data_IF_444708552599
#
_entry.id   IF_444708552599
#
_cell.length_a   1.000
_cell.length_b   1.000
_cell.length_c   1.000
_cell.angle_alpha   90.00
_cell.angle_beta   90.00
_cell.angle_gamma   90.00
#
_symmetry.space_group_name_H-M   'P 1'
#
loop_
_entity.id
_entity.type
_entity.pdbx_description
1 polymer ?
#
# COMPACT_ATOMS: atom_id res chain seq x y z
N UNK A 1 16.06 21.86 -6.97
CA UNK A 1 16.71 20.52 -5.89
C UNK A 1 16.86 21.59 -4.48
N UNK A 2 15.88 20.65 -3.92
CA UNK A 2 15.56 21.21 -2.31
C UNK A 2 17.27 21.10 -0.89
N UNK A 3 16.93 22.45 -0.46
CA UNK A 3 18.74 22.00 0.37
C UNK A 3 18.53 20.66 0.97
N UNK A 4 19.62 20.38 1.39
CA UNK A 4 19.52 19.37 2.47
C UNK A 4 18.92 19.77 3.65
N UNK A 5 18.83 21.15 4.12
CA UNK A 5 17.96 21.60 5.58
C UNK A 5 16.53 21.79 5.49
N UNK A 6 15.75 21.74 3.98
CA UNK A 6 14.72 22.12 3.85
C UNK A 6 13.74 20.37 4.56
N UNK A 7 14.96 19.37 3.35
CA UNK A 7 14.71 17.94 3.65
C UNK A 7 14.50 17.54 5.41
N UNK A 8 16.20 17.80 5.94
CA UNK A 8 15.50 17.51 6.81
C UNK A 8 14.51 18.37 8.02
N UNK A 9 13.99 19.40 7.62
CA UNK A 9 12.95 20.14 8.19
C UNK A 9 11.70 19.41 8.19
N UNK A 10 11.34 18.80 7.04
CA UNK A 10 10.18 18.49 6.70
C UNK A 10 10.34 17.10 7.10
N UNK A 11 11.36 16.33 6.71
CA UNK A 11 11.54 14.54 8.41
C UNK A 11 11.12 15.09 8.79
N UNK A 12 11.73 16.05 10.26
CA UNK A 12 11.66 16.30 11.54
C UNK A 12 9.70 16.75 11.62
N UNK A 13 9.47 17.46 10.75
CA UNK A 13 7.55 17.71 10.70
C UNK A 13 6.63 16.61 10.78
N UNK A 14 6.95 15.79 9.88
CA UNK A 14 6.56 14.56 9.29
C UNK A 14 6.33 13.67 10.78
N UNK A 15 7.30 13.69 11.49
CA UNK A 15 7.17 13.18 12.83
C UNK A 15 7.14 13.68 14.07
N UNK A 16 6.78 14.88 13.95
CA UNK A 16 5.83 15.56 14.84
C UNK A 16 4.32 15.71 15.73
N UNK A 17 4.15 14.92 16.50
CA UNK A 17 2.77 14.74 16.51
C UNK A 17 2.16 16.25 16.87
N UNK A 18 2.01 16.75 16.95
CA UNK A 18 1.97 18.54 17.34
C UNK A 18 1.57 19.01 15.95
N UNK A 19 2.02 18.19 14.69
CA UNK A 19 2.03 18.82 13.36
C UNK A 19 0.43 19.24 13.11
N UNK A 20 0.03 20.08 12.72
CA UNK A 20 -1.25 20.07 12.33
C UNK A 20 -1.62 19.48 10.88
N UNK A 21 -2.98 18.68 10.49
CA UNK A 21 -3.53 18.04 9.31
C UNK A 21 -2.52 18.90 7.79
N UNK A 22 -3.17 19.70 7.82
CA UNK A 22 -2.80 20.41 6.69
C UNK A 22 -1.36 20.73 6.25
N UNK A 23 -0.58 20.54 7.42
CA UNK A 23 0.97 20.41 7.38
C UNK A 23 1.36 19.06 6.65
N UNK A 24 0.81 18.30 7.16
CA UNK A 24 1.15 16.80 6.96
C UNK A 24 0.79 16.26 6.10
N UNK A 25 -0.19 17.07 5.20
CA UNK A 25 -1.15 16.63 3.66
C UNK A 25 0.02 17.81 2.95
N UNK A 26 0.42 18.68 2.98
CA UNK A 26 1.37 19.27 2.48
C UNK A 26 2.96 18.12 2.33
N UNK A 27 3.12 17.94 3.26
CA UNK A 27 4.36 17.20 3.27
C UNK A 27 4.10 15.95 2.66
N UNK A 28 2.88 15.21 2.41
CA UNK A 28 2.62 13.85 1.87
C UNK A 28 2.75 14.20 0.27
N UNK A 29 2.33 15.45 -0.16
CA UNK A 29 2.40 16.06 -1.67
C UNK A 29 3.81 16.27 -2.15
N UNK A 30 4.53 16.32 -1.20
CA UNK A 30 6.00 16.36 -1.75
C UNK A 30 6.64 15.21 -2.47
N UNK A 31 5.68 13.96 -2.33
CA UNK A 31 5.92 12.55 -2.99
C UNK A 31 7.34 12.25 -2.35
N UNK A 32 7.98 12.39 -1.26
CA UNK A 32 9.90 11.74 -0.37
C UNK A 32 9.20 11.10 -0.08
N UNK A 33 9.79 9.29 -0.28
CA UNK A 33 9.85 8.26 -0.25
C UNK A 33 10.37 8.57 1.66
N UNK A 34 10.78 9.69 2.45
CA UNK A 34 11.30 9.25 3.50
C UNK A 34 10.41 10.08 4.62
N UNK A 35 10.01 11.20 3.68
CA UNK A 35 8.94 11.79 4.72
C UNK A 35 7.51 11.01 4.49
N UNK A 36 7.33 10.23 3.46
CA UNK A 36 6.03 9.59 3.70
C UNK A 36 5.90 8.12 4.33
N UNK A 37 7.33 7.96 4.40
CA UNK A 37 7.57 6.73 5.57
C UNK A 37 7.34 7.03 6.67
N UNK A 38 7.76 7.87 7.14
CA UNK A 38 7.67 8.66 8.58
C UNK A 38 6.56 9.13 8.68
N UNK A 39 5.86 9.46 7.96
CA UNK A 39 4.24 9.87 7.79
C UNK A 39 3.58 8.67 8.54
N UNK A 40 3.79 7.72 7.98
CA UNK A 40 2.85 5.86 8.62
C UNK A 40 3.44 5.67 9.74
N UNK A 41 3.97 6.00 10.43
CA UNK A 41 4.20 5.99 12.08
C UNK A 41 4.32 7.16 12.94
N UNK A 42 3.34 8.10 12.26
CA UNK A 42 3.06 9.02 13.15
C UNK A 42 2.01 8.87 14.09
N UNK A 43 2.36 9.03 15.05
CA UNK A 43 1.35 8.64 16.74
C UNK A 43 0.01 9.35 16.39
N UNK A 44 -0.21 10.31 15.46
CA UNK A 44 -1.48 11.07 15.52
C UNK A 44 -1.77 10.85 14.28
N UNK A 45 -1.91 10.25 13.21
CA UNK A 45 -2.18 10.30 11.96
C UNK A 45 -3.86 10.50 11.68
N UNK A 46 -3.98 11.65 11.25
CA UNK A 46 -5.46 12.20 11.02
C UNK A 46 -6.15 11.26 10.55
N UNK A 47 -7.19 10.98 10.38
CA UNK A 47 -7.89 10.92 8.85
C UNK A 47 -7.98 11.35 7.70
N UNK A 48 -8.04 12.81 7.90
CA UNK A 48 -7.99 13.29 6.63
C UNK A 48 -6.16 13.01 5.50
N UNK A 49 -5.23 12.72 6.51
CA UNK A 49 -4.10 12.54 6.05
C UNK A 49 -4.13 10.51 5.37
N UNK A 50 -5.10 10.00 6.47
CA UNK A 50 -5.35 8.23 6.34
C UNK A 50 -6.01 8.66 5.04
N UNK A 51 -6.65 9.08 4.86
CA UNK A 51 -7.81 9.05 3.62
C UNK A 51 -7.03 9.71 2.53
N UNK A 52 -6.50 10.68 2.53
CA UNK A 52 -5.30 11.03 1.61
C UNK A 52 -4.50 9.81 1.02
N UNK A 53 -3.74 9.20 1.90
CA UNK A 53 -2.82 8.04 1.49
C UNK A 53 -3.84 7.05 0.84
N UNK A 54 -5.08 6.58 1.65
CA UNK A 54 -5.84 5.92 0.75
C UNK A 54 -6.17 5.75 -0.60
N UNK A 55 -6.74 7.10 -0.98
CA UNK A 55 -7.02 7.57 -2.31
C UNK A 55 -5.45 7.77 -3.35
N UNK A 56 -4.67 7.75 -2.77
CA UNK A 56 -3.32 8.41 -3.68
C UNK A 56 -2.82 7.52 -4.63
N UNK A 57 -2.72 7.80 -5.87
CA UNK A 57 -2.10 7.52 -6.86
C UNK A 57 -0.87 6.15 -6.64
N UNK A 58 0.06 6.46 -5.81
CA UNK A 58 1.07 5.34 -5.90
C UNK A 58 0.57 4.38 -4.75
N UNK A 59 0.96 3.56 -5.50
CA UNK A 59 0.87 2.16 -4.76
C UNK A 59 1.41 2.14 -3.31
N UNK A 60 2.82 1.99 -3.61
CA UNK A 60 4.13 2.20 -2.41
C UNK A 60 3.26 2.82 -1.21
N UNK A 61 2.34 4.05 -1.82
CA UNK A 61 1.84 4.80 -0.34
C UNK A 61 0.61 4.53 0.21
N UNK A 62 -0.44 3.47 -0.38
CA UNK A 62 -1.13 2.95 -0.03
C UNK A 62 -0.36 1.50 0.92
N UNK A 63 0.53 1.13 0.48
CA UNK A 63 1.28 0.14 1.16
C UNK A 63 1.78 0.53 2.63
N UNK A 64 2.05 1.70 2.86
CA UNK A 64 2.36 2.38 3.99
C UNK A 64 1.24 2.61 4.75
N UNK A 65 0.04 2.62 4.14
CA UNK A 65 -1.25 2.66 5.30
C UNK A 65 -1.36 1.31 5.46
N UNK A 66 -1.47 0.39 5.07
CA UNK A 66 -1.49 -0.93 5.25
C UNK A 66 -0.69 -0.87 6.59
N UNK A 67 0.26 -0.68 6.41
CA UNK A 67 1.75 -0.98 7.52
C UNK A 67 1.56 0.44 8.46
N UNK A 68 0.35 0.98 8.69
CA UNK A 68 0.66 2.21 9.54
C UNK A 68 -0.37 1.58 10.93
N UNK A 69 0.47 1.23 12.16
CA UNK A 69 -0.45 0.90 13.41
C UNK A 69 -1.12 1.75 14.25
N UNK A 70 -1.38 3.39 13.58
CA UNK A 70 -2.22 4.30 13.98
C UNK A 70 -3.88 4.44 12.88
N UNK A 71 -3.54 4.09 12.08
CA UNK A 71 -4.49 3.99 10.75
C UNK A 71 -5.68 3.04 11.47
N UNK A 72 -7.09 3.50 11.30
CA UNK A 72 -8.04 3.02 11.89
C UNK A 72 -7.94 1.45 10.94
N UNK A 73 -8.65 0.30 11.79
CA UNK A 73 -8.75 -0.94 11.25
C UNK A 73 -9.74 -0.72 10.12
N UNK A 74 -10.82 0.52 9.91
CA UNK A 74 -11.88 0.04 9.16
C UNK A 74 -11.60 0.81 7.76
N UNK A 75 -10.21 1.95 8.17
CA UNK A 75 -9.79 2.53 7.11
C UNK A 75 -8.84 1.51 5.99
N UNK A 76 -7.80 0.95 7.03
CA UNK A 76 -7.36 -0.40 6.26
C UNK A 76 -8.24 -1.62 5.59
N UNK A 77 -9.11 -1.65 5.47
CA UNK A 77 -9.80 -2.40 5.25
C UNK A 77 -10.71 -1.96 3.66
N UNK A 78 -10.56 -0.75 4.20
CA UNK A 78 -11.26 0.06 2.19
C UNK A 78 -9.72 -0.20 0.99
N UNK A 79 -8.58 -0.56 1.56
CA UNK A 79 -7.61 -1.20 0.67
C UNK A 79 -8.09 -2.09 0.15
N UNK A 80 -9.07 -3.27 0.69
CA UNK A 80 -9.73 -4.16 -0.14
C UNK A 80 -10.68 -4.09 -1.19
N UNK A 81 -11.12 -2.62 -1.30
CA UNK A 81 -11.77 -2.06 -2.67
C UNK A 81 -10.54 -1.80 -3.29
N UNK A 82 -9.78 -1.90 -3.03
CA UNK A 82 -8.86 -1.35 -4.19
C UNK A 82 -7.99 -2.63 -5.42
N UNK A 83 -7.23 -2.08 -5.48
CA UNK A 83 -6.07 -3.44 -6.43
C UNK A 83 -5.81 -4.47 -5.40
N UNK A 84 -5.77 -5.61 -5.62
CA UNK A 84 -5.64 -6.96 -5.11
C UNK A 84 -3.81 -6.60 -4.78
N UNK A 85 -3.18 -5.81 -5.31
CA UNK A 85 -1.86 -5.32 -4.51
C UNK A 85 -1.87 -5.12 -3.06
N UNK A 86 -3.09 -4.52 -3.00
CA UNK A 86 -3.21 -3.40 -1.67
C UNK A 86 -4.12 -4.41 -0.89
N UNK A 87 -4.97 -5.64 -1.41
CA UNK A 87 -5.83 -6.66 -0.62
C UNK A 87 -4.11 -7.30 -0.37
N UNK A 88 -3.16 -7.41 -0.60
CA UNK A 88 -2.00 -8.15 -0.56
C UNK A 88 -1.00 -7.46 0.59
N UNK A 89 -0.86 -5.80 0.60
CA UNK A 89 -0.96 -5.32 1.75
C UNK A 89 -1.07 -5.43 2.94
N UNK A 90 -2.23 -6.02 3.09
CA UNK A 90 -3.34 -5.77 3.87
C UNK A 90 -3.23 -7.11 4.50
N UNK A 91 -2.99 -8.06 3.89
CA UNK A 91 -2.65 -9.73 4.22
C UNK A 91 -1.54 -9.47 4.83
N UNK A 92 -0.70 -8.88 4.43
CA UNK A 92 0.85 -9.03 5.01
C UNK A 92 0.48 -8.16 6.46
N UNK A 93 -0.04 -7.08 6.73
CA UNK A 93 0.42 -6.56 7.55
C UNK A 93 -0.66 -6.50 8.54
N UNK A 94 -0.30 -6.23 10.05
CA UNK A 94 0.80 -5.53 10.99
C UNK A 94 2.08 -6.67 10.87
N UNK A 95 3.41 -6.23 10.58
CA UNK A 95 4.92 -7.19 10.78
C UNK A 95 4.65 -7.18 12.50
N UNK A 96 5.03 -8.23 12.79
CA UNK A 96 5.10 -8.81 14.00
C UNK A 96 6.08 -7.71 15.00
N UNK A 97 6.68 -6.69 14.73
CA UNK A 97 7.38 -5.79 15.86
C UNK A 97 6.38 -4.48 15.70
N UNK A 98 5.24 -4.49 15.36
CA UNK A 98 4.02 -3.84 15.97
C UNK A 98 2.84 -4.01 16.25
N UNK A 99 2.48 -2.80 16.92
CA UNK A 99 1.05 -3.04 17.41
C UNK A 99 -0.02 -3.48 16.40
N UNK A 100 -0.35 -4.85 17.03
CA UNK A 100 -1.68 -5.46 16.20
C UNK A 100 -2.74 -5.13 16.68
N UNK A 101 -3.32 -3.91 15.50
CA UNK A 101 -4.43 -3.65 15.29
C UNK A 101 -4.75 -4.97 14.24
N UNK A 102 -5.65 -5.87 14.48
CA UNK A 102 -6.16 -6.63 13.49
C UNK A 102 -7.36 -5.84 12.71
N UNK A 103 -7.19 -6.51 11.60
CA UNK A 103 -8.23 -5.91 10.77
C UNK A 103 -9.65 -6.14 11.25
N UNK A 104 -10.57 -5.67 10.96
CA UNK A 104 -12.20 -6.23 11.44
C UNK A 104 -12.85 -7.67 10.76
N UNK A 105 -13.00 -8.22 11.46
CA UNK A 105 -13.95 -9.16 11.23
C UNK A 105 -14.16 -9.85 10.14
N UNK A 106 -15.09 -8.33 9.20
CA UNK A 106 -15.42 -8.79 7.93
C UNK A 106 -14.14 -8.92 6.85
N UNK A 107 -13.48 -7.82 7.32
CA UNK A 107 -11.83 -7.85 6.28
C UNK A 107 -11.20 -9.17 6.50
N UNK A 108 -11.07 -9.62 7.48
CA UNK A 108 -10.64 -11.14 7.59
C UNK A 108 -11.17 -11.63 6.74
N UNK A 109 -12.67 -12.12 6.35
CA UNK A 109 -13.44 -13.03 5.89
C UNK A 109 -13.19 -12.63 4.27
N UNK A 110 -12.84 -11.21 4.07
CA UNK A 110 -13.06 -10.76 2.40
C UNK A 110 -11.59 -11.54 2.20
N UNK A 111 -10.64 -11.21 3.13
CA UNK A 111 -9.21 -11.27 2.55
C UNK A 111 -9.08 -13.65 2.69
N UNK A 112 -9.74 -13.86 3.36
CA UNK A 112 -9.54 -15.13 3.43
C UNK A 112 -10.34 -15.85 1.79
N UNK A 113 -11.79 -15.20 1.33
CA UNK A 113 -12.34 -15.37 0.10
C UNK A 113 -11.17 -14.87 -0.89
N UNK A 114 -10.61 -13.79 -0.52
CA UNK A 114 -10.05 -12.94 -1.63
C UNK A 114 -9.63 -13.88 -3.12
N UNK A 115 -9.82 -13.76 -4.04
CA UNK A 115 -9.41 -13.92 -5.65
C UNK A 115 -7.93 -14.72 -5.59
N UNK A 116 -7.42 -13.80 -5.09
CA UNK A 116 -5.74 -14.09 -5.39
C UNK A 116 -5.27 -14.93 -4.40
N UNK A 117 -4.93 -16.84 -4.80
CA UNK A 117 -4.10 -17.50 -3.79
C UNK A 117 -3.25 -17.01 -2.74
N UNK A 118 -2.41 -16.26 -3.31
CA UNK A 118 -1.21 -15.40 -2.23
C UNK A 118 -1.77 -14.37 -1.39
N UNK A 119 -2.76 -14.12 -1.09
CA UNK A 119 -3.66 -13.35 -0.38
C UNK A 119 -4.01 -13.96 0.60
N UNK A 120 -4.57 -14.83 -0.12
CA UNK A 120 -5.60 -15.75 1.24
C UNK A 120 -4.75 -16.72 2.11
N UNK A 121 -3.55 -16.71 1.48
CA UNK A 121 -1.91 -17.40 2.10
C UNK A 121 -1.58 -16.61 3.06
N UNK A 122 -0.97 -15.58 2.67
CA UNK A 122 -0.17 -14.57 3.66
C UNK A 122 -1.48 -14.64 4.82
N UNK A 123 -2.67 -14.38 5.02
CA UNK A 123 -3.82 -13.70 5.61
C UNK A 123 -3.52 -14.92 6.46
N UNK A 124 -3.50 -16.27 5.87
CA UNK A 124 -3.72 -17.64 7.57
C UNK A 124 -2.47 -18.14 7.94
N UNK A 125 -1.40 -17.21 7.24
CA UNK A 125 0.11 -17.07 8.01
C UNK A 125 0.40 -15.76 8.65
N UNK A 126 -0.60 -14.60 8.43
CA UNK A 126 0.00 -13.35 9.21
C UNK A 126 -0.18 -13.81 10.60
N UNK A 127 0.78 -13.34 11.80
CA UNK A 127 0.75 -13.23 12.91
C UNK A 127 -0.10 -12.65 13.37
N UNK A 128 -1.26 -11.88 13.00
CA UNK A 128 -2.67 -11.24 13.85
C UNK A 128 -3.59 -12.17 13.20
N UNK A 129 -3.80 -13.20 12.67
CA UNK A 129 -5.03 -14.35 12.70
C UNK A 129 -5.01 -14.58 14.11
N UNK A 130 -6.72 -14.59 14.52
CA UNK A 130 -7.06 -14.73 15.36
C UNK A 130 -6.65 -16.63 15.23
N UNK A 131 -6.34 -16.96 16.52
CA UNK A 131 -6.36 -18.60 16.92
C UNK A 131 -7.49 -18.88 16.65
N UNK A 132 -8.32 -19.71 16.13
CA UNK A 132 -9.55 -20.29 15.77
C UNK A 132 -9.76 -21.63 16.24
N UNK A 133 -9.31 -21.86 17.40
CA UNK A 133 -9.63 -22.37 18.87
C UNK A 133 -10.31 -21.89 19.93
N UNK A 134 -11.87 -22.24 19.75
CA UNK A 134 -12.69 -21.92 20.83
C UNK A 134 -11.76 -21.96 22.25
N UNK A 135 -11.83 -20.80 22.87
CA UNK A 135 -11.39 -20.49 24.68
C UNK A 135 -9.53 -20.09 24.42
N UNK A 136 -9.17 -19.52 23.34
CA UNK A 136 -7.24 -19.21 22.75
C UNK A 136 -8.07 -17.44 23.09
N UNK A 137 -8.72 -16.96 24.50
CA UNK A 137 -8.54 -15.50 24.10
C UNK A 137 -7.57 -14.90 24.10
N UNK A 138 -7.39 -14.02 23.30
CA UNK A 138 -6.46 -13.04 22.90
C UNK A 138 -4.69 -13.47 23.03
N UNK A 139 -4.22 -14.41 22.86
CA UNK A 139 -3.31 -15.07 22.80
C UNK A 139 -2.38 -14.74 21.15
N UNK A 140 -1.66 -13.91 20.78
CA UNK A 140 -1.03 -13.66 19.27
C UNK A 140 -0.17 -14.79 19.29
N UNK A 141 -0.70 -15.15 17.94
CA UNK A 141 0.38 -16.76 17.53
C UNK A 141 2.21 -16.51 17.86
N UNK A 142 3.09 -15.24 18.09
CA UNK A 142 3.99 -14.84 17.63
C UNK A 142 4.56 -14.97 19.47
N UNK A 143 3.50 -14.54 20.18
CA UNK A 143 4.60 -14.51 21.64
C UNK A 143 5.05 -15.71 22.36
N UNK A 144 5.38 -16.76 22.14
CA UNK A 144 5.81 -17.85 22.83
C UNK A 144 6.85 -18.60 21.49
N UNK A 145 8.22 -17.35 21.56
CA UNK A 145 9.41 -18.25 21.22
C UNK A 145 10.88 -17.87 22.33
N UNK A 146 11.35 -18.75 23.10
CA UNK A 146 12.55 -18.73 23.94
C UNK A 146 13.51 -18.10 22.67
N UNK A 147 13.99 -17.69 23.01
CA UNK A 147 15.32 -16.99 22.45
C UNK A 147 16.24 -18.18 22.07
N UNK A 148 16.13 -18.82 21.24
CA UNK A 148 17.40 -20.05 21.06
C UNK A 148 16.89 -21.22 20.19
N UNK A 149 15.66 -21.56 19.77
CA UNK A 149 15.80 -22.43 18.39
C UNK A 149 14.83 -21.81 17.22
N UNK A 150 15.72 -22.09 16.19
CA UNK A 150 15.39 -22.10 15.03
C UNK A 150 14.04 -23.02 14.75
N UNK A 151 12.96 -22.04 13.99
CA UNK A 151 11.80 -23.12 14.11
C UNK A 151 11.76 -24.24 13.09
N UNK A 152 11.22 -24.92 14.27
CA UNK A 152 11.20 -26.64 13.21
C UNK A 152 10.43 -26.14 11.80
N UNK A 153 10.42 -26.67 10.84
CA UNK A 153 9.66 -26.37 9.70
C UNK A 153 8.13 -27.70 10.18
N UNK A 154 7.12 -26.82 9.61
CA UNK A 154 5.35 -26.84 10.34
C UNK A 154 5.18 -27.58 9.37
N UNK A 155 5.13 -29.38 9.98
CA UNK A 155 4.14 -30.49 9.47
C UNK A 155 3.57 -30.26 8.19
N UNK A 156 3.92 -30.87 7.63
CA UNK A 156 3.47 -30.96 5.77
C UNK A 156 1.51 -31.36 6.10
N UNK A 157 1.17 -31.83 7.03
CA UNK A 157 -0.32 -32.68 6.97
C UNK A 157 -1.65 -31.38 6.64
N UNK A 158 -1.02 -30.20 8.11
CA UNK A 158 -2.01 -28.95 7.65
C UNK A 158 -1.92 -28.65 6.56
N UNK A 159 -0.82 -28.25 6.11
CA UNK A 159 -1.04 -28.02 4.51
C UNK A 159 -1.53 -28.06 3.46
N UNK A 160 -2.29 -29.59 3.70
CA UNK A 160 -2.61 -30.51 2.12
C UNK A 160 -4.61 -29.70 2.61
N UNK A 161 -5.28 -29.66 3.88
CA UNK A 161 -6.60 -29.47 3.58
C UNK A 161 -6.98 -28.10 3.36
N UNK A 162 -6.29 -27.13 3.85
CA UNK A 162 -6.26 -25.54 3.42
C UNK A 162 -6.29 -25.53 1.59
N UNK A 163 -5.02 -26.48 1.05
CA UNK A 163 -4.75 -26.26 -0.28
C UNK A 163 -5.92 -26.94 -1.28
N UNK A 164 -6.96 -27.66 -0.52
CA UNK A 164 -7.42 -28.68 -1.36
C UNK A 164 -8.60 -28.26 -2.09
N UNK A 165 -8.73 -26.55 -0.84
CA UNK A 165 -10.56 -26.32 -0.92
C UNK A 165 -9.93 -25.51 -1.91
N UNK A 166 -8.86 -24.42 -1.97
CA UNK A 166 -8.62 -23.34 -2.63
C UNK A 166 -8.28 -23.92 -4.38
N UNK A 167 -8.10 -25.26 -4.78
CA UNK A 167 -7.86 -25.46 -6.20
C UNK A 167 -9.70 -26.20 -6.87
N UNK A 168 -10.35 -25.19 -6.97
CA UNK A 168 -11.61 -25.23 -7.72
C UNK A 168 -11.50 -26.29 -8.81
N UNK A 169 -12.30 -27.01 -9.26
CA UNK A 169 -12.46 -28.15 -10.08
C UNK A 169 -11.38 -27.15 -11.72
N UNK A 170 -10.29 -28.66 -11.88
CA UNK A 170 -9.52 -28.24 -12.98
C UNK A 170 -10.58 -27.91 -14.18
N UNK A 171 -10.79 -26.92 -15.07
CA UNK A 171 -11.22 -26.99 -16.57
C UNK A 171 -11.06 -28.71 -16.96
N UNK A 172 -11.50 -29.31 -17.47
CA UNK A 172 -11.60 -30.59 -18.38
C UNK A 172 -10.88 -30.00 -19.04
N UNK A 173 -9.80 -30.03 -19.50
CA UNK A 173 -8.66 -29.73 -20.60
C UNK A 173 -9.54 -31.12 -21.88
N UNK A 174 -10.49 -30.44 -22.93
CA UNK A 174 -11.02 -31.21 -23.70
C UNK A 174 -9.66 -30.67 -24.86
N UNK A 175 -9.06 -32.29 -25.35
CA UNK A 175 -8.23 -31.96 -26.14
C UNK A 175 -8.51 -31.97 -27.54
N UNK A 176 -8.39 -30.64 -27.73
CA UNK A 176 -8.94 -30.21 -29.26
C UNK A 176 -8.28 -30.61 -30.22
N UNK A 177 -7.73 -31.94 -30.52
CA UNK A 177 -6.90 -32.03 -31.99
C UNK A 177 -6.48 -30.96 -32.44
N UNK A 178 -5.45 -30.29 -32.68
CA UNK A 178 -4.78 -29.37 -33.95
C UNK A 178 -4.15 -30.32 -34.76
N UNK A 179 -4.95 -30.58 -35.93
CA UNK A 179 -4.38 -30.78 -37.37
C UNK A 179 -3.02 -30.08 -37.55
N UNK A 180 -2.41 -31.04 -38.31
CA UNK A 180 -0.57 -30.94 -38.47
C UNK A 180 -0.84 -30.03 -39.62
N UNK A 181 -0.80 -28.40 -40.05
CA UNK A 181 -0.78 -27.95 -41.42
C UNK A 181 0.80 -26.65 -41.73
N UNK A 182 1.56 -27.69 -42.49
CA UNK A 182 2.53 -26.77 -43.15
C UNK A 182 2.74 -25.72 -43.28
N UNK A 183 3.51 -24.58 -42.98
CA UNK A 183 4.95 -24.79 -43.93
C UNK A 183 5.07 -23.50 -43.58
N UNK A 184 6.30 -22.80 -44.32
CA UNK A 184 7.49 -22.30 -43.70
C UNK A 184 7.08 -20.61 -44.42
N UNK A 185 7.87 -19.50 -43.72
CA UNK A 185 7.65 -17.99 -43.98
C UNK A 185 8.71 -17.32 -42.96
N UNK A 186 10.16 -17.54 -43.32
CA UNK A 186 11.16 -17.04 -42.88
C UNK A 186 10.97 -15.35 -43.95
N UNK A 187 10.83 -14.02 -43.51
CA UNK A 187 10.49 -12.87 -43.60
C UNK A 187 11.10 -11.82 -42.91
N UNK A 188 12.41 -11.76 -43.37
CA UNK A 188 13.14 -10.73 -43.19
C UNK A 188 12.72 -9.30 -43.17
N UNK A 189 12.83 -8.53 -42.49
CA UNK A 189 12.32 -6.75 -42.79
C UNK A 189 13.05 -6.43 -41.57
N UNK A 190 14.56 -5.78 -41.84
CA UNK A 190 14.89 -4.35 -41.67
C UNK A 190 14.17 -3.17 -42.22
N UNK A 191 14.00 -1.91 -41.67
CA UNK A 191 13.48 -0.89 -41.87
C UNK A 191 14.00 -0.14 -40.66
N UNK A 192 14.60 0.44 -40.19
CA UNK A 192 15.06 1.80 -40.75
C UNK A 192 13.82 2.58 -40.06
N UNK A 193 14.00 3.62 -39.42
CA UNK A 193 13.27 4.44 -39.22
C UNK A 193 13.99 5.68 -38.82
N UNK A 194 13.91 7.07 -39.15
CA UNK A 194 15.15 7.84 -39.68
C UNK A 194 14.84 8.76 -37.98
N UNK A 195 15.69 9.54 -38.00
CA UNK A 195 16.18 10.51 -37.19
C UNK A 195 15.73 11.94 -38.10
N UNK A 196 14.51 12.43 -37.33
CA UNK A 196 14.19 13.85 -37.80
C UNK A 196 13.82 14.98 -36.48
N UNK A 197 14.73 15.78 -36.38
CA UNK A 197 14.98 17.00 -35.58
C UNK A 197 13.42 17.82 -35.73
N UNK A 198 12.44 18.08 -34.51
CA UNK A 198 11.25 18.83 -34.22
C UNK A 198 12.14 19.83 -33.55
N UNK A 199 12.39 21.08 -34.37
CA UNK A 199 12.09 22.00 -33.95
C UNK A 199 12.18 22.85 -32.67
N UNK A 200 12.83 23.57 -31.74
CA UNK A 200 12.51 25.11 -30.88
C UNK A 200 10.99 25.39 -31.66
N UNK A 201 9.97 25.96 -30.37
CA UNK A 201 9.27 27.13 -30.75
C UNK A 201 9.65 27.77 -29.44
N UNK A 202 9.95 29.15 -29.22
CA UNK A 202 9.85 30.19 -28.25
C UNK A 202 8.92 31.26 -28.25
N UNK A 203 7.37 30.93 -27.91
CA UNK A 203 6.55 31.56 -28.12
C UNK A 203 6.14 32.05 -26.18
N UNK A 204 5.81 33.05 -25.47
CA UNK A 204 5.27 34.29 -25.71
C UNK A 204 4.45 34.15 -24.22
N UNK A 205 4.15 35.08 -22.96
CA UNK A 205 4.41 36.22 -23.43
C UNK A 205 3.02 36.63 -22.32
N UNK A 206 2.91 37.49 -21.43
CA UNK A 206 1.52 37.95 -21.14
C UNK A 206 1.25 37.63 -19.88
N UNK A 207 0.86 38.22 -18.90
CA UNK A 207 0.23 37.96 -17.28
C UNK A 207 0.74 38.75 -16.15
N UNK A 208 1.10 40.05 -16.30
CA UNK A 208 1.20 41.13 -14.95
C UNK A 208 -0.34 41.25 -14.98
N UNK A 209 -0.44 40.97 -13.43
CA UNK A 209 -1.72 41.93 -12.41
C UNK A 209 -1.99 40.29 -11.32
N UNK A 210 -1.96 40.83 -9.88
CA UNK A 210 -2.05 42.58 -9.52
C UNK A 210 -1.86 42.30 -8.35
N UNK A 211 -1.21 43.27 -7.26
CA UNK A 211 -1.56 43.18 -5.54
C UNK A 211 -2.34 43.67 -5.24
N UNK A 212 -3.07 42.82 -4.65
CA UNK A 212 -4.65 43.31 -4.01
C UNK A 212 -3.75 43.50 -2.24
N UNK A 213 -3.40 44.91 -2.31
CA UNK A 213 -3.39 44.78 -1.09
C UNK A 213 -4.97 45.12 -0.10
N UNK A 214 -4.68 44.53 0.73
CA UNK A 214 -6.06 44.62 1.83
C UNK A 214 -5.62 45.17 3.33
N UNK A 215 -6.86 46.05 3.72
CA UNK A 215 -6.27 46.97 4.62
C UNK A 215 -5.46 46.70 5.95
N UNK A 216 -5.04 47.58 6.52
CA UNK A 216 -5.08 47.47 8.22
C UNK A 216 -5.91 47.76 8.80
N UNK A 217 -6.65 47.05 9.51
CA UNK A 217 -7.98 47.79 10.29
C UNK A 217 -7.48 47.23 12.09
N UNK A 218 -6.45 48.06 12.42
CA UNK A 218 -7.34 48.45 13.56
C UNK A 218 -8.21 49.58 13.94
N UNK A 219 -8.71 50.28 14.57
CA UNK A 219 -9.00 50.98 16.24
C UNK A 219 -8.82 50.45 17.60
N UNK A 220 -8.95 50.92 18.35
CA UNK A 220 -8.73 50.93 19.86
C UNK A 220 -10.23 51.08 19.88
N UNK A 221 -10.10 50.22 21.54
CA UNK A 221 -11.79 50.52 21.80
C UNK A 221 -11.86 50.19 23.50
N UNK A 222 -11.65 50.78 24.43
CA UNK A 222 -11.53 50.26 25.73
C UNK A 222 -11.47 49.21 26.52
#
# INVERSE_FOLDING_TARGET
MRTMTERYGAYALAGNPAAPADVLLRLLALDDRSITHRLSYHAALTGEVAEAMLTHPERWVRHLLADSFTAAPELRARLLDGPASDAMAVAISPNPYRIQAPPPDEAYERLLNHEQVNVRYETVNAASTPDPRPGSAGRPRGSLLPAGGLPARMAPARRRRALATARGPRPRRTHRRLAPGHGPGRGAHRGDRPDAGGRLAPGGGGGARQAGAGPRGTPDGR
#
